data_IF_285864978478
#
_entry.id   IF_285864978478
#
_cell.length_a   1.000
_cell.length_b   1.000
_cell.length_c   1.000
_cell.angle_alpha   90.00
_cell.angle_beta   90.00
_cell.angle_gamma   90.00
#
_symmetry.space_group_name_H-M   'P 1'
#
loop_
_entity.id
_entity.type
_entity.pdbx_description
1 polymer ?
#
# COMPACT_ATOMS: atom_id res chain seq x y z
N UNK A 1 47.63 -10.90 -7.56
CA UNK A 1 46.90 -11.11 -5.76
C UNK A 1 45.83 -9.79 -6.00
N UNK A 2 46.52 -9.00 -6.62
CA UNK A 2 45.78 -7.44 -6.37
C UNK A 2 44.56 -7.14 -7.37
N UNK A 3 44.34 -7.78 -8.51
CA UNK A 3 43.25 -8.74 -9.24
C UNK A 3 42.02 -9.25 -8.57
N UNK A 4 42.27 -10.13 -8.19
CA UNK A 4 41.70 -10.78 -6.76
C UNK A 4 40.97 -10.00 -5.98
N UNK A 5 41.74 -8.77 -5.02
CA UNK A 5 41.09 -8.32 -4.16
C UNK A 5 40.24 -7.24 -4.76
N UNK A 6 40.64 -6.64 -6.23
CA UNK A 6 39.41 -5.78 -6.96
C UNK A 6 38.54 -6.76 -7.53
N UNK A 7 38.43 -7.57 -7.94
CA UNK A 7 37.34 -8.61 -8.42
C UNK A 7 36.48 -8.62 -7.06
N UNK A 8 36.54 -8.97 -6.37
CA UNK A 8 36.02 -9.60 -4.71
C UNK A 8 35.35 -8.17 -4.36
N UNK A 9 36.00 -7.19 -4.35
CA UNK A 9 35.14 -5.28 -4.02
C UNK A 9 34.63 -5.29 -4.70
N UNK A 10 34.46 -5.57 -6.07
CA UNK A 10 33.47 -5.51 -6.95
C UNK A 10 32.56 -6.04 -7.01
N UNK A 11 32.47 -7.86 -7.11
CA UNK A 11 31.21 -8.60 -6.37
C UNK A 11 30.72 -8.39 -5.02
N UNK A 12 31.68 -8.28 -4.15
CA UNK A 12 31.03 -7.31 -2.82
C UNK A 12 30.06 -6.29 -2.83
N UNK A 13 30.55 -5.40 -3.64
CA UNK A 13 29.58 -4.15 -3.50
C UNK A 13 28.21 -4.42 -4.73
N UNK A 14 28.41 -4.97 -5.48
CA UNK A 14 27.21 -5.97 -7.00
C UNK A 14 26.03 -6.26 -5.44
N UNK A 15 26.75 -7.23 -4.77
CA UNK A 15 26.14 -8.05 -4.51
C UNK A 15 25.08 -7.39 -2.97
N UNK A 16 25.74 -6.35 -2.44
CA UNK A 16 25.35 -5.82 -1.66
C UNK A 16 23.82 -4.49 -1.65
N UNK A 17 24.52 -4.17 -2.99
CA UNK A 17 23.74 -3.36 -3.97
C UNK A 17 22.19 -4.37 -4.33
N UNK A 18 22.51 -5.33 -5.09
CA UNK A 18 21.22 -6.22 -5.14
C UNK A 18 20.32 -6.29 -3.81
N UNK A 19 21.29 -7.06 -2.90
CA UNK A 19 21.00 -7.43 -1.41
C UNK A 19 20.07 -6.07 -1.22
N UNK A 20 20.31 -5.04 -1.37
CA UNK A 20 19.74 -2.97 -0.61
C UNK A 20 18.09 -3.05 -1.52
N UNK A 21 18.59 -3.24 -2.89
CA UNK A 21 17.33 -3.47 -3.73
C UNK A 21 16.07 -4.60 -2.87
N UNK A 22 16.66 -5.84 -3.43
CA UNK A 22 15.71 -7.38 -2.98
C UNK A 22 14.89 -6.58 -1.64
N UNK A 23 15.97 -6.38 -0.84
CA UNK A 23 15.26 -5.56 0.61
C UNK A 23 13.85 -4.77 0.65
N UNK A 24 14.49 -3.59 -0.82
CA UNK A 24 13.59 -2.46 0.07
C UNK A 24 12.41 -2.55 -1.21
N UNK A 25 12.27 -3.49 -2.34
CA UNK A 25 11.45 -4.87 -2.71
C UNK A 25 10.68 -5.22 -1.84
N UNK A 26 11.36 -6.12 -1.05
CA UNK A 26 10.31 -7.08 -0.21
C UNK A 26 9.55 -6.15 0.30
N UNK A 27 10.44 -4.86 1.33
CA UNK A 27 9.91 -4.12 2.14
C UNK A 27 8.37 -3.39 1.86
N UNK A 28 8.37 -3.22 0.34
CA UNK A 28 7.22 -2.34 -0.22
C UNK A 28 6.10 -3.12 -0.61
N UNK A 29 6.39 -4.60 -0.84
CA UNK A 29 5.49 -6.01 -0.80
C UNK A 29 5.26 -5.86 0.29
N UNK A 30 5.68 -5.99 1.40
CA UNK A 30 4.88 -5.97 2.76
C UNK A 30 4.23 -5.08 3.22
N UNK A 31 4.35 -3.73 2.96
CA UNK A 31 3.88 -2.58 3.66
C UNK A 31 2.77 -2.33 2.65
N UNK A 32 2.44 -2.25 1.13
CA UNK A 32 1.47 -2.21 0.16
C UNK A 32 0.32 -3.40 0.35
N UNK A 33 1.11 -4.84 0.40
CA UNK A 33 0.19 -5.69 0.68
C UNK A 33 -0.40 -5.28 1.77
N UNK A 34 -0.15 -5.41 3.04
CA UNK A 34 -0.57 -5.47 3.97
C UNK A 34 -1.83 -4.07 4.34
N UNK A 35 -0.94 -3.05 3.96
CA UNK A 35 -1.95 -1.64 3.36
C UNK A 35 -3.24 -2.05 3.65
N UNK A 36 -4.26 -2.69 2.42
CA UNK A 36 -5.74 -2.72 2.06
C UNK A 36 -6.02 -3.19 3.23
N UNK A 37 -5.84 -4.68 3.74
CA UNK A 37 -6.51 -5.16 4.90
C UNK A 37 -6.80 -4.01 6.40
N UNK A 38 -5.21 -3.67 6.48
CA UNK A 38 -5.65 -2.84 7.37
C UNK A 38 -6.31 -1.49 6.85
N UNK A 39 -6.21 -0.81 6.14
CA UNK A 39 -7.16 0.66 5.47
C UNK A 39 -8.24 -0.33 5.82
N UNK A 40 -8.66 -1.43 5.26
CA UNK A 40 -10.19 -1.85 5.37
C UNK A 40 -10.77 -1.60 6.87
N UNK A 41 -10.07 -1.98 7.56
CA UNK A 41 -10.00 -2.45 9.10
C UNK A 41 -10.15 -1.00 9.68
N UNK A 42 -9.06 -0.18 9.26
CA UNK A 42 -9.56 1.64 9.78
C UNK A 42 -10.58 1.82 8.93
N UNK A 43 -11.10 1.85 8.16
CA UNK A 43 -12.48 2.16 7.66
C UNK A 43 -14.01 2.12 8.27
N UNK A 44 -13.80 0.96 8.72
CA UNK A 44 -14.78 0.11 9.72
C UNK A 44 -14.63 0.84 10.92
N UNK A 45 -13.73 0.82 11.52
CA UNK A 45 -13.25 1.84 12.43
C UNK A 45 -13.84 2.99 13.41
N UNK A 46 -14.32 3.35 11.22
CA UNK A 46 -14.47 5.01 11.31
C UNK A 46 -15.76 5.28 10.53
N UNK A 47 -16.79 4.62 10.96
CA UNK A 47 -17.77 4.57 9.99
C UNK A 47 -18.27 4.37 8.98
N UNK A 48 -17.03 3.97 8.50
CA UNK A 48 -16.78 4.27 6.60
C UNK A 48 -17.07 5.46 6.11
N UNK A 49 -17.04 6.54 6.58
CA UNK A 49 -16.30 7.58 6.63
C UNK A 49 -15.03 7.43 5.05
N UNK A 50 -15.34 8.52 3.93
CA UNK A 50 -14.20 8.44 2.95
C UNK A 50 -12.70 9.06 3.28
N UNK A 51 -13.22 10.01 4.15
CA UNK A 51 -12.32 11.15 4.56
C UNK A 51 -11.24 11.39 5.53
N UNK A 52 -11.88 10.74 6.81
CA UNK A 52 -10.85 10.33 7.53
C UNK A 52 -10.15 9.40 7.96
N UNK A 53 -10.26 8.19 7.16
CA UNK A 53 -9.29 7.38 6.49
C UNK A 53 -7.71 7.86 5.86
N UNK A 54 -8.52 8.83 4.69
CA UNK A 54 -6.82 10.08 4.17
C UNK A 54 -6.60 10.80 4.83
N UNK A 55 -7.23 11.40 6.23
CA UNK A 55 -6.29 12.56 6.80
C UNK A 55 -5.30 11.54 7.65
N UNK A 56 -5.57 10.21 8.12
CA UNK A 56 -4.75 9.62 8.78
C UNK A 56 -3.46 8.60 7.88
N UNK A 57 -3.90 8.67 6.78
CA UNK A 57 -2.35 8.62 6.08
C UNK A 57 -1.62 9.46 5.68
N UNK A 58 -2.34 10.94 5.48
CA UNK A 58 -1.62 11.93 5.29
C UNK A 58 -0.95 12.21 6.73
N UNK A 59 -0.86 12.11 7.65
CA UNK A 59 -0.09 12.05 9.02
C UNK A 59 1.04 11.04 8.91
N UNK A 60 0.43 10.22 8.68
CA UNK A 60 1.75 9.05 8.43
C UNK A 60 2.44 9.26 7.40
N UNK A 61 1.68 9.95 6.37
CA UNK A 61 3.28 10.03 5.56
C UNK A 61 3.77 11.38 5.75
N UNK A 62 2.90 12.61 6.64
CA UNK A 62 3.47 13.88 6.94
C UNK A 62 5.16 12.69 8.08
N UNK A 63 4.79 11.82 8.76
CA UNK A 63 5.89 11.42 9.80
C UNK A 63 6.88 10.59 9.09
N UNK A 64 6.37 9.99 8.20
CA UNK A 64 7.41 9.01 7.21
C UNK A 64 8.37 10.20 6.34
N UNK A 65 7.77 10.65 5.43
CA UNK A 65 8.16 11.18 4.50
C UNK A 65 8.50 12.73 4.47
N UNK A 66 8.65 13.13 5.42
CA UNK A 66 9.19 14.46 6.20
C UNK A 66 10.53 14.30 7.50
N UNK A 67 9.86 13.49 8.62
CA UNK A 67 10.26 13.92 9.60
C UNK A 67 11.47 12.68 9.40
N UNK A 68 11.21 11.63 9.46
CA UNK A 68 12.24 10.71 8.86
C UNK A 68 13.39 11.00 8.43
N UNK A 69 13.47 11.46 6.89
CA UNK A 69 14.29 11.53 6.21
C UNK A 69 15.04 13.04 6.45
N UNK A 70 14.34 14.05 7.32
CA UNK A 70 14.79 15.43 7.78
C UNK A 70 16.01 15.04 8.81
N UNK A 71 15.32 14.14 9.75
CA UNK A 71 16.36 14.03 11.14
C UNK A 71 17.45 12.74 10.24
N UNK A 72 17.37 12.06 9.19
CA UNK A 72 18.42 11.72 8.52
C UNK A 72 19.65 12.41 7.82
N UNK A 73 19.13 13.13 6.96
CA UNK A 73 20.03 14.27 6.72
C UNK A 73 20.41 15.04 7.35
N UNK A 74 19.84 15.79 8.34
CA UNK A 74 20.44 16.66 9.38
C UNK A 74 21.49 15.53 10.20
N UNK A 75 21.48 14.57 10.64
CA UNK A 75 22.44 13.82 11.62
C UNK A 75 23.47 13.48 10.60
N UNK A 76 23.66 13.82 9.14
CA UNK A 76 24.69 13.53 8.43
C UNK A 76 25.02 15.14 7.99
N UNK A 77 24.73 16.24 8.04
CA UNK A 77 25.10 17.23 7.89
C UNK A 77 24.49 17.96 6.30
N UNK A 78 23.69 17.44 5.45
CA UNK A 78 23.42 16.91 4.51
C UNK A 78 22.48 18.00 3.90
N UNK A 79 21.61 18.26 4.75
CA UNK A 79 20.43 18.73 4.87
C UNK A 79 20.39 20.04 3.87
N UNK A 80 21.24 20.79 3.52
CA UNK A 80 21.30 22.34 2.64
C UNK A 80 21.67 21.59 1.25
N UNK A 81 22.77 20.94 1.09
CA UNK A 81 23.46 20.48 0.06
C UNK A 81 22.67 19.75 -0.69
N UNK A 82 22.22 19.83 -1.80
CA UNK A 82 22.60 19.05 -3.41
C UNK A 82 20.59 19.37 -3.87
N UNK A 83 19.95 20.41 -3.42
CA UNK A 83 19.02 20.73 -3.98
C UNK A 83 18.40 21.21 -5.51
N UNK A 84 17.91 20.83 -6.36
CA UNK A 84 17.68 20.78 -7.59
C UNK A 84 16.24 21.35 -7.70
N UNK A 85 15.87 22.72 -8.56
CA UNK A 85 14.60 22.72 -8.87
C UNK A 85 14.01 21.65 -9.83
N UNK A 86 14.60 21.02 -10.38
CA UNK A 86 13.98 20.10 -11.34
C UNK A 86 13.66 19.14 -10.79
N UNK A 87 14.43 18.23 -10.22
CA UNK A 87 14.71 17.15 -8.62
C UNK A 87 13.76 17.23 -7.97
N UNK A 88 13.71 18.46 -7.35
CA UNK A 88 12.29 18.89 -6.37
C UNK A 88 10.83 18.90 -6.81
N UNK A 89 10.65 19.66 -8.21
CA UNK A 89 9.09 19.68 -8.95
C UNK A 89 8.80 17.88 -9.01
N UNK A 90 9.87 17.72 -9.61
CA UNK A 90 9.47 15.81 -10.23
C UNK A 90 9.36 15.23 -9.13
N UNK A 91 9.85 15.44 -7.96
CA UNK A 91 9.87 14.40 -6.48
C UNK A 91 8.41 15.21 -5.72
N UNK A 92 7.75 16.32 -6.08
CA UNK A 92 6.84 17.28 -5.63
C UNK A 92 5.16 16.23 -6.20
N UNK A 93 5.58 16.04 -7.67
CA UNK A 93 4.63 15.50 -8.84
C UNK A 93 4.40 13.71 -8.25
N UNK A 94 5.71 13.52 -7.95
CA UNK A 94 5.33 12.16 -7.79
C UNK A 94 4.49 12.21 -6.57
N UNK A 95 4.88 12.46 -5.51
CA UNK A 95 4.30 12.56 -3.99
C UNK A 95 2.86 12.89 -4.08
N UNK A 96 2.56 13.86 -5.31
CA UNK A 96 0.91 14.06 -5.75
C UNK A 96 0.10 13.23 -6.10
N UNK A 97 0.93 12.49 -7.32
CA UNK A 97 0.56 11.33 -7.82
C UNK A 97 0.21 10.26 -6.91
N UNK A 98 1.20 9.91 -5.83
CA UNK A 98 1.21 8.95 -5.15
C UNK A 98 -0.32 8.85 -3.56
N UNK A 99 -0.43 10.03 -3.65
CA UNK A 99 -1.62 10.93 -2.72
C UNK A 99 -2.76 10.43 -3.04
N UNK A 100 -2.89 11.54 -4.71
CA UNK A 100 -4.38 10.87 -5.27
C UNK A 100 -4.11 9.48 -5.74
N UNK A 101 -3.23 8.23 -5.58
CA UNK A 101 -3.44 6.76 -6.02
C UNK A 101 -4.07 6.58 -4.72
N UNK A 102 -3.42 6.62 -3.33
CA UNK A 102 -4.18 5.93 -1.81
C UNK A 102 -5.50 6.80 -1.72
N UNK A 103 -5.92 7.92 -2.16
CA UNK A 103 -7.46 8.54 -2.60
C UNK A 103 -8.05 7.46 -2.76
N UNK A 104 -7.70 7.04 -4.13
CA UNK A 104 -8.69 6.68 -5.28
C UNK A 104 -8.40 4.57 -4.45
N UNK A 105 -7.83 4.71 -3.89
CA UNK A 105 -7.97 2.74 -2.92
C UNK A 105 -8.89 3.36 -1.90
N UNK A 106 -9.26 4.47 -1.33
CA UNK A 106 -9.66 4.53 -0.02
C UNK A 106 -11.06 4.67 -0.68
N UNK A 107 -11.28 5.37 -1.73
CA UNK A 107 -12.99 5.65 -2.26
C UNK A 107 -13.35 4.23 -2.72
N UNK A 108 -12.33 3.55 -3.85
CA UNK A 108 -12.87 1.90 -3.59
C UNK A 108 -13.38 1.03 -2.78
N UNK A 109 -12.48 1.41 -1.40
CA UNK A 109 -12.64 0.06 -0.19
C UNK A 109 -13.95 0.66 0.35
N UNK A 110 -14.40 2.05 0.55
CA UNK A 110 -15.40 2.60 1.27
C UNK A 110 -16.74 2.62 0.44
N UNK A 111 -16.44 2.34 -0.96
CA UNK A 111 -17.84 2.35 -1.77
C UNK A 111 -17.67 0.80 -1.77
N UNK A 112 -17.42 -0.31 -1.17
CA UNK A 112 -17.70 -1.42 -0.95
C UNK A 112 -16.70 -2.43 -1.34
N UNK A 113 -16.07 -2.22 -2.25
CA UNK A 113 -14.72 -2.51 -2.79
C UNK A 113 -14.13 -3.35 -1.51
N UNK A 114 -13.59 -5.12 -1.55
CA UNK A 114 -12.87 -5.69 -0.81
C UNK A 114 -11.70 -5.51 -1.29
N UNK A 115 -10.63 -5.68 -0.03
CA UNK A 115 -9.03 -5.46 -0.33
C UNK A 115 -8.66 -6.94 -1.35
N UNK A 116 -9.49 -7.87 -0.98
CA UNK A 116 -9.29 -9.06 -2.32
C UNK A 116 -8.94 -8.74 -3.42
N UNK A 117 -10.30 -7.55 -3.82
CA UNK A 117 -10.38 -6.96 -5.28
C UNK A 117 -9.50 -5.98 -5.56
N UNK A 118 -9.73 -5.03 -4.62
CA UNK A 118 -9.03 -3.73 -5.35
C UNK A 118 -7.35 -3.61 -5.35
N UNK A 119 -6.92 -4.29 -3.94
CA UNK A 119 -5.51 -4.39 -4.30
C UNK A 119 -4.69 -4.73 -5.27
N UNK A 120 -5.29 -6.59 -6.05
CA UNK A 120 -4.56 -6.83 -6.79
C UNK A 120 -4.71 -5.97 -8.52
N UNK A 121 -6.30 -6.01 -8.06
CA UNK A 121 -6.67 -4.82 -9.83
C UNK A 121 -5.45 -3.88 -10.00
N UNK A 122 -5.15 -3.03 -8.54
CA UNK A 122 -4.48 -2.02 -8.64
C UNK A 122 -2.52 -1.78 -8.99
N UNK A 123 -2.58 -3.03 -7.94
CA UNK A 123 -0.85 -3.77 -8.17
C UNK A 123 -0.51 -4.40 -9.28
N UNK A 124 -1.75 -5.04 -10.20
CA UNK A 124 -1.78 -5.47 -11.83
C UNK A 124 -1.66 -4.54 -12.38
N UNK A 125 -2.15 -3.39 -12.46
CA UNK A 125 -2.90 -2.41 -13.71
C UNK A 125 -1.06 -1.18 -13.70
N UNK A 126 -0.57 -1.41 -12.55
CA UNK A 126 0.32 -0.50 -12.28
C UNK A 126 1.69 -0.55 -13.25
N UNK A 127 1.74 -1.75 -13.32
CA UNK A 127 3.18 -2.02 -13.95
C UNK A 127 2.68 -1.84 -15.48
N UNK A 128 1.42 -2.32 -15.62
CA UNK A 128 0.93 -1.92 -17.49
C UNK A 128 0.70 -0.70 -17.78
N UNK A 129 0.61 0.26 -16.68
CA UNK A 129 0.55 1.77 -17.01
C UNK A 129 2.09 2.46 -17.54
N UNK A 130 3.09 2.05 -16.71
CA UNK A 130 4.46 2.32 -15.87
C UNK A 130 4.89 2.15 -17.80
N UNK A 131 4.85 0.64 -17.96
CA UNK A 131 5.39 0.66 -19.93
C UNK A 131 4.41 1.67 -20.41
N UNK A 132 3.56 1.36 -20.39
CA UNK A 132 2.89 2.45 -21.65
C UNK A 132 3.47 3.97 -21.38
N UNK A 133 3.24 4.37 -20.44
CA UNK A 133 4.34 5.85 -20.17
C UNK A 133 5.49 5.73 -20.73
N UNK A 134 6.52 4.55 -20.38
CA UNK A 134 7.62 4.28 -21.28
C UNK A 134 7.60 4.42 -22.70
N UNK A 135 6.57 3.90 -23.32
CA UNK A 135 6.35 3.66 -24.71
C UNK A 135 5.91 4.88 -25.49
N UNK A 136 5.67 6.37 -25.05
CA UNK A 136 5.25 7.18 -25.12
C UNK A 136 6.06 7.80 -24.52
N UNK A 137 7.01 8.00 -23.74
CA UNK A 137 7.74 9.10 -23.18
C UNK A 137 9.45 8.80 -23.92
N UNK A 138 9.52 7.65 -24.46
CA UNK A 138 10.82 7.43 -24.57
C UNK A 138 11.04 7.10 -25.72
N UNK A 139 12.04 7.44 -26.84
CA UNK A 139 12.61 7.26 -27.77
C UNK A 139 13.16 5.76 -28.66
N UNK A 140 12.69 5.06 -27.05
CA UNK A 140 13.86 3.62 -26.84
C UNK A 140 13.07 2.96 -28.04
N UNK A 141 14.21 1.87 -28.67
CA UNK A 141 13.74 0.60 -29.37
C UNK A 141 12.87 0.10 -28.70
N UNK A 142 12.03 -0.72 -29.55
CA UNK A 142 10.59 -1.01 -29.17
C UNK A 142 11.23 -2.41 -28.41
N UNK A 143 10.27 -2.28 -27.50
CA UNK A 143 10.31 -3.40 -26.67
C UNK A 143 10.80 -4.78 -26.79
N UNK A 144 11.52 -5.99 -26.64
CA UNK A 144 11.51 -7.56 -26.55
C UNK A 144 10.53 -7.79 -26.48
N UNK A 145 10.09 -8.90 -27.31
CA UNK A 145 8.54 -9.37 -27.90
C UNK A 145 8.78 -10.79 -26.44
N UNK A 146 9.68 -10.39 -25.79
CA UNK A 146 9.66 -11.46 -24.59
C UNK A 146 8.96 -10.33 -22.96
N UNK A 147 8.87 -9.37 -23.33
CA UNK A 147 8.72 -8.09 -22.51
C UNK A 147 7.01 -8.25 -22.68
N UNK A 148 6.54 -8.00 -23.71
CA UNK A 148 5.22 -8.29 -23.55
C UNK A 148 4.34 -9.59 -23.44
N UNK A 149 5.38 -10.53 -23.65
CA UNK A 149 4.75 -11.96 -23.15
C UNK A 149 4.66 -11.70 -21.52
N UNK A 150 5.62 -11.20 -20.76
CA UNK A 150 5.65 -10.89 -19.31
C UNK A 150 4.38 -10.56 -19.03
N UNK A 151 4.33 -9.03 -19.69
CA UNK A 151 3.36 -8.25 -19.69
C UNK A 151 1.91 -9.27 -19.57
N UNK A 152 1.55 -10.06 -20.76
CA UNK A 152 0.37 -10.22 -21.03
C UNK A 152 0.12 -11.64 -20.20
N UNK A 153 1.32 -12.19 -19.67
CA UNK A 153 1.30 -12.86 -18.73
C UNK A 153 0.85 -12.91 -16.97
N UNK A 154 0.95 -11.76 -17.10
CA UNK A 154 1.07 -10.35 -15.46
C UNK A 154 -0.25 -10.13 -15.51
N UNK A 155 -1.15 -9.86 -16.67
CA UNK A 155 -2.28 -9.28 -16.79
C UNK A 155 -3.19 -10.75 -16.95
N UNK A 156 -3.03 -11.90 -17.67
CA UNK A 156 -3.76 -13.44 -17.31
C UNK A 156 -3.80 -13.46 -15.68
N UNK A 157 -2.79 -13.83 -15.12
CA UNK A 157 -2.51 -14.14 -13.82
C UNK A 157 -3.10 -13.11 -12.89
N UNK A 158 -3.15 -11.73 -13.06
CA UNK A 158 -4.39 -11.01 -12.15
C UNK A 158 -5.68 -11.56 -12.60
N UNK A 159 -5.97 -11.43 -13.81
CA UNK A 159 -7.32 -11.91 -14.27
C UNK A 159 -7.84 -13.28 -13.44
N UNK A 160 -6.64 -14.08 -13.89
CA UNK A 160 -7.16 -15.74 -12.91
C UNK A 160 -7.43 -15.56 -11.81
N UNK A 161 -6.26 -15.23 -10.89
CA UNK A 161 -6.39 -14.85 -9.41
C UNK A 161 -7.97 -14.10 -9.35
N UNK A 162 -8.35 -12.92 -9.82
CA UNK A 162 -9.73 -12.48 -9.97
C UNK A 162 -11.44 -13.02 -10.17
N UNK A 163 -11.12 -13.89 -10.96
CA UNK A 163 -11.70 -14.98 -11.45
C UNK A 163 -11.85 -16.34 -10.21
N UNK A 164 -11.34 -16.60 -10.12
CA UNK A 164 -10.59 -17.68 -8.55
C UNK A 164 -10.84 -17.00 -7.54
N UNK A 165 -10.79 -16.22 -7.14
CA UNK A 165 -11.41 -15.35 -5.92
C UNK A 165 -12.17 -16.15 -5.12
N UNK A 166 -12.19 -16.44 -3.63
CA UNK A 166 -12.86 -17.35 -2.84
C UNK A 166 -13.62 -16.10 -2.79
N UNK A 167 -14.97 -17.05 -2.84
CA UNK A 167 -16.70 -16.47 -2.22
C UNK A 167 -16.02 -16.12 -0.49
N UNK A 168 -16.37 -14.97 -0.13
CA UNK A 168 -16.36 -15.22 1.02
C UNK A 168 -17.74 -15.62 1.78
N UNK A 169 -17.10 -17.01 2.04
CA UNK A 169 -18.56 -17.23 3.34
C UNK A 169 -18.89 -16.35 4.43
N UNK A 170 -19.99 -16.09 4.34
CA UNK A 170 -20.55 -14.74 5.39
C UNK A 170 -20.45 -15.11 6.50
N UNK A 171 -19.32 -15.24 7.20
CA UNK A 171 -19.68 -15.82 8.80
C UNK A 171 -19.38 -14.21 9.47
N UNK A 172 -20.98 -13.75 9.88
CA UNK A 172 -21.38 -12.55 10.76
C UNK A 172 -22.17 -11.72 9.65
N UNK A 173 -23.01 -11.93 9.23
CA UNK A 173 -24.29 -10.93 9.16
C UNK A 173 -25.75 -11.37 9.38
N UNK A 174 -25.76 -12.03 10.22
CA UNK A 174 -27.16 -12.17 11.50
C UNK A 174 -27.00 -11.83 12.35
N UNK A 175 -27.27 -10.34 11.89
CA UNK A 175 -27.41 -9.29 13.08
C UNK A 175 -28.81 -9.03 12.55
N UNK A 176 -29.84 -10.17 12.97
CA UNK A 176 -31.04 -9.24 13.02
C UNK A 176 -31.25 -8.73 14.03
N UNK A 177 -32.15 -7.22 14.17
CA UNK A 177 -32.26 -6.24 15.37
C UNK A 177 -33.05 -6.98 16.11
N UNK A 178 -32.60 -7.48 17.61
CA UNK A 178 -32.26 -7.61 18.72
C UNK A 178 -33.78 -7.01 19.08
N UNK A 179 -35.05 -6.79 19.12
CA UNK A 179 -36.19 -5.58 19.21
C UNK A 179 -35.78 -5.70 21.15
N UNK A 180 -36.12 -4.68 21.26
CA UNK A 180 -35.97 -4.17 23.17
C UNK A 180 -37.14 -4.71 23.32
N UNK A 181 -37.29 -6.00 24.34
CA UNK A 181 -38.56 -6.31 25.24
C UNK A 181 -38.17 -5.61 26.10
N UNK A 182 -39.51 -5.40 26.70
CA UNK A 182 -39.42 -4.41 27.85
C UNK A 182 -38.87 -4.90 29.18
N UNK A 183 -38.88 -4.16 30.31
CA UNK A 183 -38.06 -4.77 31.43
C UNK A 183 -38.96 -5.22 32.29
N UNK A 184 -39.62 -6.15 32.43
CA UNK A 184 -41.05 -6.89 33.82
C UNK A 184 -40.32 -7.38 34.56
N UNK A 185 -40.11 -7.09 36.21
CA UNK A 185 -40.18 -7.61 36.90
C UNK A 185 -38.62 -9.06 37.41
N UNK A 186 -38.64 -8.54 38.43
CA UNK A 186 -37.66 -9.49 39.60
C UNK A 186 -37.21 -8.56 40.54
N UNK A 187 -38.07 -8.55 41.68
CA UNK A 187 -38.52 -9.06 42.84
C UNK A 187 -37.31 -9.47 43.12
N UNK A 188 -36.74 -8.51 44.58
CA UNK A 188 -35.65 -9.13 45.71
C UNK A 188 -36.46 -9.13 46.91
N UNK A 189 -36.71 -10.22 47.89
CA UNK A 189 -37.20 -11.18 48.42
C UNK A 189 -37.18 -10.60 49.77
N UNK A 190 -37.75 -11.25 50.29
CA UNK A 190 -38.62 -10.29 52.15
C UNK A 190 -37.52 -10.49 53.20
N UNK A 191 -37.77 -9.28 53.62
CA UNK A 191 -36.94 -9.49 55.11
C UNK A 191 -38.40 -9.09 56.09
N UNK A 192 -38.19 -10.08 56.94
CA UNK A 192 -39.47 -10.13 58.19
C UNK A 192 -38.51 -10.48 59.17
N UNK A 193 -38.42 -10.01 60.14
CA UNK A 193 -38.07 -9.97 61.96
C UNK A 193 -37.96 -8.95 62.28
N UNK A 194 -38.59 -8.06 63.23
CA UNK A 194 -38.38 -7.43 64.79
C UNK A 194 -38.66 -6.05 64.28
#
# INVERSE_FOLDING_TARGET
MITSFRAQKLWGFTLAKTLMILAGIALTVLCWGSYGPVLHKGQHGLENNRLKPLICVGVAYFVVAIIIPTIYLASRGELSGGWSFGGTSWSLLAGAVGALGALGIIIALSSGGSPIVVMPLVFGGAPVLTVFIYLISSNTERPNAVFYAGLILLIAGATVVQIFKPKQLTAHQDQKPVASQPIEMAENSPSESD
#
